data_IF_596624586170
#
_entry.id   IF_596624586170
#
_cell.length_a   1.000
_cell.length_b   1.000
_cell.length_c   1.000
_cell.angle_alpha   90.00
_cell.angle_beta   90.00
_cell.angle_gamma   90.00
#
_symmetry.space_group_name_H-M   'P 1'
#
loop_
_entity.id
_entity.type
_entity.pdbx_description
1 polymer ?
#
# COMPACT_ATOMS: atom_id res chain seq x y z
N UNK A 1 4.06 -19.39 -60.69
CA UNK A 1 4.09 -18.26 -59.99
C UNK A 1 3.93 -18.99 -58.09
N UNK A 2 3.22 -19.68 -57.97
CA UNK A 2 2.42 -20.42 -56.93
C UNK A 2 3.48 -21.27 -55.78
N UNK A 3 4.89 -21.52 -56.56
CA UNK A 3 5.20 -22.38 -55.88
C UNK A 3 6.77 -21.12 -55.08
N UNK A 4 6.33 -19.92 -55.83
CA UNK A 4 7.57 -19.11 -55.07
C UNK A 4 6.84 -18.06 -54.09
N UNK A 5 5.39 -18.02 -54.05
CA UNK A 5 4.62 -17.43 -52.94
C UNK A 5 4.12 -18.65 -51.56
N UNK A 6 4.69 -19.86 -51.93
CA UNK A 6 3.89 -20.68 -50.87
C UNK A 6 5.66 -21.05 -50.31
N UNK A 7 6.61 -20.65 -50.64
CA UNK A 7 7.97 -21.00 -50.34
C UNK A 7 8.16 -19.73 -48.97
N UNK A 8 7.63 -18.61 -49.38
CA UNK A 8 7.75 -17.16 -48.91
C UNK A 8 7.20 -17.35 -47.60
N UNK A 9 5.44 -17.78 -47.53
CA UNK A 9 5.10 -17.53 -46.06
C UNK A 9 4.98 -18.89 -45.83
N UNK A 10 5.86 -20.19 -46.13
CA UNK A 10 6.62 -21.38 -44.98
C UNK A 10 7.89 -20.28 -44.37
N UNK A 11 8.72 -19.59 -45.28
CA UNK A 11 9.63 -18.90 -44.39
C UNK A 11 9.40 -17.73 -43.09
N UNK A 12 8.37 -17.04 -43.62
CA UNK A 12 7.32 -16.05 -42.77
C UNK A 12 6.80 -16.61 -41.45
N UNK A 13 6.05 -17.68 -41.40
CA UNK A 13 6.01 -18.13 -40.05
C UNK A 13 7.03 -19.07 -39.77
N UNK A 14 7.35 -19.91 -40.00
CA UNK A 14 8.85 -20.37 -39.46
C UNK A 14 10.08 -19.37 -38.88
N UNK A 15 9.94 -18.37 -39.34
CA UNK A 15 10.71 -16.84 -38.70
C UNK A 15 9.78 -16.36 -37.64
N UNK A 16 8.42 -16.37 -37.77
CA UNK A 16 7.15 -15.84 -36.76
C UNK A 16 7.41 -16.49 -35.21
N UNK A 17 7.61 -17.88 -35.62
CA UNK A 17 7.27 -18.98 -34.36
C UNK A 17 8.84 -19.02 -33.43
N UNK A 18 10.30 -18.79 -34.58
CA UNK A 18 11.17 -19.19 -34.16
C UNK A 18 11.43 -17.62 -33.36
N UNK A 19 10.73 -16.63 -33.96
CA UNK A 19 10.60 -15.18 -32.96
C UNK A 19 9.80 -15.13 -31.43
N UNK A 20 8.41 -16.10 -32.16
CA UNK A 20 7.91 -16.37 -30.90
C UNK A 20 8.29 -16.92 -29.78
N UNK A 21 9.16 -17.86 -30.02
CA UNK A 21 9.48 -18.97 -28.85
C UNK A 21 11.04 -18.09 -28.31
N UNK A 22 11.80 -17.53 -29.27
CA UNK A 22 12.85 -16.54 -28.66
C UNK A 22 12.74 -15.54 -27.71
N UNK A 23 11.47 -14.85 -27.74
CA UNK A 23 10.67 -13.74 -27.40
C UNK A 23 10.51 -14.45 -25.98
N UNK A 24 9.59 -15.52 -26.10
CA UNK A 24 9.25 -16.53 -24.59
C UNK A 24 10.49 -17.01 -23.80
N UNK A 25 11.30 -17.43 -24.66
CA UNK A 25 12.98 -17.58 -23.77
C UNK A 25 13.60 -16.50 -23.05
N UNK A 26 12.89 -15.34 -23.39
CA UNK A 26 13.70 -13.60 -22.92
C UNK A 26 13.27 -13.73 -21.61
N UNK A 27 11.96 -13.82 -21.34
CA UNK A 27 11.03 -14.22 -20.11
C UNK A 27 12.01 -14.69 -18.72
N UNK A 28 12.56 -14.08 -17.96
CA UNK A 28 13.52 -15.02 -16.66
C UNK A 28 12.17 -15.56 -15.73
N UNK A 29 12.31 -16.72 -16.19
CA UNK A 29 11.60 -17.97 -15.32
C UNK A 29 11.17 -16.80 -13.80
N UNK A 30 9.90 -17.42 -13.50
CA UNK A 30 9.49 -16.21 -12.08
C UNK A 30 10.42 -16.82 -11.39
N UNK A 31 11.27 -16.17 -10.68
CA UNK A 31 12.57 -16.39 -9.33
C UNK A 31 11.34 -16.19 -8.51
N UNK A 32 11.03 -17.30 -8.00
CA UNK A 32 9.95 -17.11 -6.22
C UNK A 32 11.75 -16.24 -5.44
N UNK A 33 10.99 -15.81 -5.14
CA UNK A 33 11.80 -14.37 -4.45
C UNK A 33 11.84 -14.94 -2.93
N UNK A 34 13.16 -16.06 -2.99
CA UNK A 34 13.26 -16.48 -2.15
C UNK A 34 13.44 -15.83 -0.53
N UNK A 35 12.82 -16.06 0.18
CA UNK A 35 12.79 -15.07 1.37
C UNK A 35 13.91 -15.39 2.26
N UNK A 36 14.10 -15.33 3.25
CA UNK A 36 15.03 -15.65 4.00
C UNK A 36 14.41 -16.04 4.85
N UNK A 37 14.72 -17.57 6.45
CA UNK A 37 14.13 -17.28 7.13
C UNK A 37 14.29 -16.45 8.16
N UNK A 38 13.30 -15.76 8.53
CA UNK A 38 13.04 -14.87 9.68
C UNK A 38 13.83 -15.47 11.02
N UNK A 39 15.44 -15.80 11.45
CA UNK A 39 15.71 -16.15 12.44
C UNK A 39 15.72 -14.76 13.11
N UNK A 40 15.10 -14.89 14.39
CA UNK A 40 15.44 -13.70 15.41
C UNK A 40 17.15 -13.78 15.68
N UNK A 41 17.74 -12.23 15.54
CA UNK A 41 19.06 -12.44 15.35
C UNK A 41 18.65 -11.52 17.08
N UNK A 42 18.41 -12.34 18.21
CA UNK A 42 18.95 -11.78 19.44
C UNK A 42 20.56 -11.12 19.87
N UNK A 43 20.57 -10.03 18.93
CA UNK A 43 22.01 -9.21 18.93
C UNK A 43 21.65 -7.52 19.16
N UNK A 44 21.63 -6.93 19.98
CA UNK A 44 22.16 -5.33 19.99
C UNK A 44 22.48 -4.47 18.76
N UNK A 45 21.99 -3.77 18.52
CA UNK A 45 22.33 -2.26 18.54
C UNK A 45 21.72 -0.75 18.12
N UNK A 46 21.01 0.16 18.48
CA UNK A 46 20.15 1.13 18.57
C UNK A 46 21.02 1.79 17.17
N UNK A 47 20.78 1.25 15.95
CA UNK A 47 21.28 2.08 14.55
C UNK A 47 20.18 1.86 14.08
N UNK A 48 19.22 2.98 14.15
CA UNK A 48 18.12 3.32 13.09
C UNK A 48 18.86 3.46 11.96
N UNK A 49 18.68 2.50 11.13
CA UNK A 49 19.34 2.52 9.77
C UNK A 49 18.35 3.56 8.66
N UNK A 50 18.88 3.91 7.75
CA UNK A 50 18.05 5.04 7.06
C UNK A 50 18.03 4.05 5.57
N UNK A 51 16.94 4.32 4.98
CA UNK A 51 16.67 3.82 4.15
C UNK A 51 15.98 5.16 2.79
N UNK A 52 15.99 5.18 1.61
CA UNK A 52 15.49 6.27 0.47
C UNK A 52 14.28 5.27 0.03
N UNK A 53 13.61 6.04 -0.53
CA UNK A 53 12.80 5.65 -1.43
C UNK A 53 12.67 6.73 -2.87
N UNK A 54 12.56 6.03 -3.57
CA UNK A 54 12.60 8.00 -4.88
C UNK A 54 10.91 7.64 -5.27
N UNK A 55 10.83 8.56 -4.98
CA UNK A 55 9.14 8.67 -5.76
C UNK A 55 9.53 9.27 -7.28
N UNK A 56 9.18 8.15 -8.18
CA UNK A 56 8.71 8.81 -9.69
C UNK A 56 7.62 10.13 -9.71
N UNK A 57 7.10 10.65 -10.50
CA UNK A 57 6.27 11.59 -11.37
C UNK A 57 5.27 10.68 -10.95
N UNK A 58 3.83 11.03 -10.56
CA UNK A 58 2.62 10.49 -9.86
C UNK A 58 1.97 10.15 -11.51
N UNK A 59 1.40 8.70 -11.59
CA UNK A 59 0.86 8.30 -12.49
C UNK A 59 -0.69 7.37 -11.77
N UNK A 60 -1.41 7.08 -12.71
CA UNK A 60 -2.61 6.54 -12.29
C UNK A 60 -2.30 5.28 -11.25
N UNK A 61 -2.91 5.18 -9.94
CA UNK A 61 -2.01 4.26 -8.96
C UNK A 61 -3.32 3.79 -7.81
N UNK A 62 -3.08 2.99 -7.04
CA UNK A 62 -4.12 2.37 -6.31
C UNK A 62 -3.66 2.61 -4.88
N UNK A 63 -4.49 2.79 -4.05
CA UNK A 63 -4.08 2.08 -2.88
C UNK A 63 -4.87 1.85 -1.89
N UNK A 64 -4.64 1.87 -0.22
CA UNK A 64 -5.82 1.52 0.72
C UNK A 64 -5.90 2.82 1.40
N UNK A 65 -7.10 2.97 2.05
CA UNK A 65 -7.61 4.16 2.80
C UNK A 65 -8.47 3.60 3.90
N UNK A 66 -8.72 4.02 5.12
CA UNK A 66 -9.61 4.00 6.12
C UNK A 66 -9.97 4.96 7.01
N UNK A 67 -11.61 4.80 7.42
CA UNK A 67 -11.84 5.73 8.10
C UNK A 67 -12.08 5.83 9.31
N UNK A 68 -11.89 7.42 9.82
CA UNK A 68 -12.02 8.00 11.06
C UNK A 68 -13.06 8.49 11.60
N UNK A 69 -14.04 8.61 10.71
CA UNK A 69 -15.07 9.01 11.42
C UNK A 69 -15.24 10.62 11.05
N UNK A 70 -16.47 11.07 10.95
CA UNK A 70 -16.96 12.63 10.23
C UNK A 70 -16.98 12.90 9.17
N UNK A 71 -16.82 11.98 8.25
CA UNK A 71 -16.42 11.65 6.43
C UNK A 71 -14.46 11.39 6.20
N UNK A 72 -13.88 12.06 7.27
CA UNK A 72 -12.78 11.47 7.06
C UNK A 72 -12.32 10.32 6.54
N UNK A 73 -11.11 10.19 5.74
CA UNK A 73 -10.01 9.27 5.21
C UNK A 73 -8.99 9.35 5.81
N UNK A 74 -8.23 8.42 6.38
CA UNK A 74 -6.28 8.52 6.18
C UNK A 74 -5.96 7.41 4.99
N UNK A 75 -4.84 7.68 4.35
CA UNK A 75 -4.48 6.88 3.62
C UNK A 75 -2.63 7.61 3.71
N UNK A 76 -1.75 6.36 2.28
CA UNK A 76 -0.56 7.24 2.87
C UNK A 76 -0.38 8.42 1.47
N UNK A 77 0.49 9.49 1.80
CA UNK A 77 0.82 10.92 1.49
C UNK A 77 1.04 10.30 -0.54
N UNK A 78 1.99 9.22 -0.66
CA UNK A 78 2.33 8.76 -1.62
C UNK A 78 1.50 8.32 -2.79
N UNK A 79 0.18 8.36 -1.97
CA UNK A 79 -0.96 7.49 -2.82
C UNK A 79 -1.98 8.53 -3.53
N UNK A 80 -1.88 9.97 -2.76
CA UNK A 80 -2.54 11.35 -2.83
C UNK A 80 -1.84 12.41 -3.67
N UNK A 81 -0.88 12.15 -3.13
CA UNK A 81 -0.19 13.53 -3.96
C UNK A 81 0.45 13.65 -5.28
N UNK A 82 -0.17 14.88 -5.76
CA UNK A 82 -0.17 15.08 -7.20
C UNK A 82 -1.52 14.15 -8.10
N UNK A 83 -2.55 13.50 -7.57
CA UNK A 83 -3.30 13.50 -8.30
C UNK A 83 -4.37 14.55 -8.86
N UNK A 84 -4.83 14.24 -9.87
CA UNK A 84 -5.76 15.52 -10.51
C UNK A 84 -7.17 14.47 -9.96
N UNK A 85 -7.40 13.14 -9.39
CA UNK A 85 -8.86 12.68 -9.10
C UNK A 85 -8.67 11.92 -8.21
N UNK A 86 -8.85 11.99 -6.97
CA UNK A 86 -8.45 10.86 -5.98
C UNK A 86 -10.36 10.16 -5.50
N UNK A 87 -10.30 8.90 -5.26
CA UNK A 87 -11.41 8.78 -4.24
C UNK A 87 -11.77 7.43 -3.87
N UNK A 88 -12.46 6.69 -3.53
CA UNK A 88 -12.52 5.51 -2.49
C UNK A 88 -13.64 4.74 -3.93
N UNK A 89 -13.04 3.54 -4.15
CA UNK A 89 -13.79 2.25 -5.20
C UNK A 89 -15.00 1.77 -4.07
N UNK A 90 -16.41 2.24 -4.73
CA UNK A 90 -17.25 1.32 -4.24
C UNK A 90 -18.12 0.45 -4.69
N UNK A 91 -17.26 -0.06 -6.00
CA UNK A 91 -17.63 -1.23 -7.12
C UNK A 91 -17.19 -0.86 -8.17
N UNK A 92 -17.90 -2.56 -8.91
CA UNK A 92 -17.51 -1.89 -10.67
C UNK A 92 -17.61 -0.73 -10.99
N UNK A 93 -16.66 0.14 -11.78
CA UNK A 93 -16.84 1.41 -12.01
C UNK A 93 -17.86 2.23 -11.19
N UNK A 94 -17.92 2.22 -9.96
CA UNK A 94 -18.55 3.00 -9.00
C UNK A 94 -17.27 3.86 -8.58
N UNK A 95 -17.20 4.86 -8.20
CA UNK A 95 -16.75 5.10 -7.14
C UNK A 95 -16.86 6.73 -6.65
N UNK A 96 -16.35 7.31 -5.20
CA UNK A 96 -16.74 8.37 -4.24
C UNK A 96 -15.78 9.22 -4.07
N UNK A 97 -15.39 10.70 -5.19
CA UNK A 97 -14.35 11.52 -5.49
C UNK A 97 -14.46 12.30 -3.84
N UNK A 98 -12.39 12.18 -3.21
CA UNK A 98 -12.57 13.30 -2.27
C UNK A 98 -12.98 14.59 -2.52
N UNK A 99 -13.30 15.48 -1.74
CA UNK A 99 -13.65 16.46 -1.64
C UNK A 99 -12.46 17.50 -1.91
N UNK A 100 -11.36 17.13 -0.31
CA UNK A 100 -10.58 17.61 -0.18
C UNK A 100 -9.47 16.69 0.22
N UNK A 101 -8.38 16.86 0.21
CA UNK A 101 -7.13 16.27 0.17
C UNK A 101 -6.35 17.06 1.18
N UNK A 102 -5.40 16.58 2.26
CA UNK A 102 -4.71 17.19 3.23
C UNK A 102 -3.38 16.28 3.35
N UNK A 103 -2.45 16.84 3.34
CA UNK A 103 -0.84 16.03 2.73
C UNK A 103 -0.24 16.56 3.99
N UNK A 104 0.32 15.19 5.04
CA UNK A 104 1.43 15.82 5.60
C UNK A 104 3.10 16.24 5.57
N UNK A 105 3.40 17.64 5.55
CA UNK A 105 5.00 18.12 5.06
C UNK A 105 6.08 17.12 4.66
N UNK A 106 6.17 16.42 6.04
CA UNK A 106 6.82 15.82 5.84
C UNK A 106 7.07 14.12 6.29
N UNK A 107 5.99 13.57 6.23
CA UNK A 107 5.69 12.26 6.40
C UNK A 107 4.92 11.51 4.95
N UNK A 108 4.78 10.15 5.24
CA UNK A 108 4.28 9.80 4.24
C UNK A 108 2.66 9.86 4.75
N UNK A 109 2.08 10.52 5.16
CA UNK A 109 0.30 10.31 6.00
C UNK A 109 -0.54 11.34 4.73
N UNK A 110 -1.47 11.03 4.41
CA UNK A 110 -2.68 12.04 3.68
C UNK A 110 -4.28 11.80 4.74
N UNK A 111 -5.09 13.15 4.35
CA UNK A 111 -6.42 13.18 4.71
C UNK A 111 -7.40 12.93 3.57
N UNK A 112 -8.24 12.58 3.35
CA UNK A 112 -9.12 12.47 2.50
C UNK A 112 -10.44 12.92 3.03
N UNK A 113 -11.62 13.92 2.81
CA UNK A 113 -12.46 14.40 2.90
C UNK A 113 -13.85 13.44 1.70
N UNK A 114 -14.57 12.72 2.57
CA UNK A 114 -15.01 11.83 1.47
C UNK A 114 -16.73 12.07 2.05
N UNK A 115 -17.82 12.16 0.83
CA UNK A 115 -19.12 12.15 1.26
C UNK A 115 -19.52 10.71 1.86
N UNK A 116 -19.32 9.59 3.04
CA UNK A 116 -19.62 8.57 3.34
C UNK A 116 -18.30 9.03 4.82
N UNK A 117 -19.54 8.61 5.62
CA UNK A 117 -18.98 8.52 6.84
C UNK A 117 -19.54 6.40 8.15
N UNK A 118 -18.75 5.90 7.87
CA UNK A 118 -18.83 4.34 8.22
C UNK A 118 -18.10 4.53 9.16
N UNK A 119 -18.10 3.75 10.17
CA UNK A 119 -18.01 3.05 11.66
C UNK A 119 -16.49 3.66 11.88
N UNK A 120 -15.67 4.33 12.57
CA UNK A 120 -14.61 4.72 12.60
C UNK A 120 -13.55 3.46 13.06
N UNK A 121 -12.33 3.84 13.74
CA UNK A 121 -11.37 3.12 14.21
C UNK A 121 -10.82 3.74 15.28
N UNK A 122 -10.60 2.85 16.46
CA UNK A 122 -10.17 3.16 17.37
C UNK A 122 -8.57 3.32 17.14
N UNK A 123 -8.15 4.28 17.91
CA UNK A 123 -6.70 4.83 17.67
C UNK A 123 -5.62 3.69 19.27
N UNK A 124 -4.66 3.29 18.86
CA UNK A 124 -4.00 2.96 19.82
C UNK A 124 -3.31 4.86 20.42
N UNK A 125 -2.76 4.54 21.94
CA UNK A 125 -2.18 4.99 22.44
C UNK A 125 -1.23 5.41 23.70
N UNK A 126 -0.75 3.76 23.29
CA UNK A 126 0.70 3.54 24.18
C UNK A 126 1.61 3.40 23.00
N UNK A 127 2.84 2.79 23.82
CA UNK A 127 4.35 2.73 23.15
C UNK A 127 3.84 1.23 22.38
N UNK A 128 4.41 1.20 20.94
CA UNK A 128 4.66 -0.36 20.44
C UNK A 128 5.64 -1.23 21.14
N UNK A 129 5.28 -2.28 21.20
CA UNK A 129 6.75 -3.39 21.99
C UNK A 129 7.15 -4.19 20.81
N UNK A 130 9.05 -4.20 21.13
CA UNK A 130 9.58 -5.08 20.00
C UNK A 130 8.80 -6.74 19.91
N UNK A 131 8.66 -7.29 19.19
CA UNK A 131 7.92 -8.59 18.94
C UNK A 131 6.23 -8.19 18.97
N UNK A 132 5.42 -7.30 18.97
CA UNK A 132 3.75 -7.20 18.89
C UNK A 132 3.57 -7.65 17.83
N UNK A 133 2.37 -8.02 17.72
CA UNK A 133 2.11 -8.51 16.19
C UNK A 133 0.90 -7.52 15.53
N UNK A 134 1.33 -7.09 13.88
CA UNK A 134 0.71 -6.07 13.52
C UNK A 134 -0.21 -6.66 12.26
N UNK A 135 -1.30 -6.45 12.45
CA UNK A 135 -2.07 -6.63 11.32
C UNK A 135 -2.65 -5.53 9.99
N UNK A 136 -2.02 -5.85 8.78
CA UNK A 136 -2.41 -4.84 7.73
C UNK A 136 -3.42 -5.08 6.79
N UNK A 137 -4.87 -4.48 6.57
CA UNK A 137 -5.29 -5.04 5.99
C UNK A 137 -5.71 -3.73 4.77
N UNK A 138 -6.16 -4.15 3.06
CA UNK A 138 -6.27 -3.58 2.55
C UNK A 138 -6.49 -4.11 1.17
N UNK A 139 -6.05 -3.53 -0.54
CA UNK A 139 -6.13 -3.82 -1.29
C UNK A 139 -5.05 -4.53 -2.28
N UNK A 140 -4.26 -5.41 -1.60
CA UNK A 140 -3.05 -5.93 -2.31
C UNK A 140 -3.55 -5.72 -4.08
N UNK A 141 -2.60 -5.25 -5.09
CA UNK A 141 -2.94 -5.20 -6.39
C UNK A 141 -4.35 -5.43 -6.83
N UNK A 142 -4.80 -4.96 -6.19
CA UNK A 142 -6.62 -4.35 -6.33
C UNK A 142 -7.31 -5.55 -5.93
N UNK A 143 -7.36 -6.62 -5.51
CA UNK A 143 -7.99 -7.51 -4.50
C UNK A 143 -7.68 -7.41 -3.43
N UNK A 144 -8.95 -7.84 -2.29
CA UNK A 144 -8.70 -8.07 -0.96
C UNK A 144 -7.69 -8.94 -0.38
N UNK A 145 -7.09 -8.23 0.19
CA UNK A 145 -5.39 -9.29 1.31
C UNK A 145 -4.99 -8.29 2.88
N UNK A 146 -4.08 -8.77 3.10
CA UNK A 146 -3.50 -8.41 4.30
C UNK A 146 -2.10 -8.92 4.74
N UNK A 147 -1.62 -8.52 5.59
CA UNK A 147 -0.48 -8.98 6.35
C UNK A 147 -0.40 -9.05 7.65
N UNK A 148 -0.11 -9.87 8.21
CA UNK A 148 0.10 -10.10 9.12
C UNK A 148 1.52 -10.30 9.81
N UNK A 149 2.58 -9.29 10.80
CA UNK A 149 3.74 -8.64 10.78
C UNK A 149 3.70 -8.91 12.06
N UNK A 150 5.40 -8.56 12.93
CA UNK A 150 6.24 -8.37 14.04
C UNK A 150 7.06 -7.27 13.79
N UNK A 151 6.75 -6.51 15.12
CA UNK A 151 7.55 -5.08 15.23
C UNK A 151 9.06 -5.81 15.46
N UNK A 152 9.78 -5.27 14.33
CA UNK A 152 11.12 -5.01 15.13
C UNK A 152 11.83 -4.08 15.39
N UNK A 153 11.70 -2.90 15.10
CA UNK A 153 12.52 -1.54 16.01
C UNK A 153 11.68 -0.66 14.82
N UNK A 154 12.24 0.74 14.58
CA UNK A 154 12.54 1.56 13.44
C UNK A 154 13.47 1.70 12.23
N UNK A 155 13.27 2.83 11.66
CA UNK A 155 14.00 3.63 10.99
C UNK A 155 13.73 4.78 10.35
N UNK A 156 14.31 5.32 9.86
CA UNK A 156 14.64 6.74 9.13
C UNK A 156 14.21 6.10 8.03
N UNK A 157 13.12 6.54 7.07
CA UNK A 157 12.74 6.77 5.80
C UNK A 157 12.97 7.86 5.43
N UNK A 158 14.16 8.26 4.54
CA UNK A 158 13.62 9.22 3.32
C UNK A 158 13.38 9.32 2.13
N UNK A 159 12.02 9.88 1.34
CA UNK A 159 11.23 10.28 0.40
C UNK A 159 12.50 10.97 -0.77
N UNK A 160 11.89 10.96 -2.07
CA UNK A 160 12.91 11.44 -2.99
C UNK A 160 12.59 11.61 -4.35
N UNK A 161 12.17 12.90 -4.68
CA UNK A 161 11.90 13.09 -6.13
C UNK A 161 10.30 13.75 -5.57
N UNK A 162 9.10 13.54 -6.11
CA UNK A 162 8.18 13.87 -5.99
C UNK A 162 8.29 15.45 -5.32
N UNK A 163 8.58 14.99 -4.18
CA UNK A 163 8.73 15.77 -2.55
C UNK A 163 10.03 15.08 -1.65
N UNK A 164 10.52 15.79 -0.54
CA UNK A 164 11.16 15.28 0.15
C UNK A 164 11.22 15.33 1.78
N UNK A 165 11.22 14.12 2.22
CA UNK A 165 10.27 13.61 3.57
C UNK A 165 11.96 12.97 4.11
N UNK A 166 11.74 13.09 5.43
CA UNK A 166 12.66 12.16 6.57
C UNK A 166 11.92 12.01 7.66
N UNK A 167 11.08 10.81 7.64
CA UNK A 167 10.24 10.43 8.72
C UNK A 167 10.88 9.16 9.41
N UNK A 168 10.66 9.08 10.55
CA UNK A 168 10.75 7.67 11.59
C UNK A 168 9.44 6.75 11.13
N UNK A 169 9.71 5.58 10.94
CA UNK A 169 9.20 4.57 10.40
C UNK A 169 9.04 3.29 11.23
N UNK A 170 8.02 2.54 11.85
CA UNK A 170 8.12 1.10 12.07
C UNK A 170 8.21 0.53 11.31
N UNK A 171 9.36 -0.67 11.74
CA UNK A 171 9.69 -1.38 10.76
C UNK A 171 8.97 -2.70 11.05
N UNK A 172 8.30 -3.81 10.16
CA UNK A 172 7.87 -4.83 10.79
C UNK A 172 8.21 -6.04 9.64
N UNK A 173 8.58 -6.92 10.31
CA UNK A 173 9.07 -8.36 9.76
C UNK A 173 8.01 -9.35 9.50
N UNK A 174 7.38 -9.64 7.99
CA UNK A 174 6.20 -10.08 7.21
C UNK A 174 6.33 -11.55 8.04
N UNK A 175 5.29 -12.10 8.65
CA UNK A 175 4.94 -13.53 9.21
C UNK A 175 3.98 -13.99 8.10
N UNK A 176 3.42 -13.41 7.86
CA UNK A 176 1.85 -14.26 6.63
C UNK A 176 1.35 -13.10 6.20
N UNK A 177 1.07 -13.66 4.83
CA UNK A 177 0.54 -12.64 3.53
C UNK A 177 -0.68 -13.17 3.38
N UNK A 178 -1.88 -12.54 2.86
CA UNK A 178 -3.43 -13.30 2.46
C UNK A 178 -3.44 -12.06 1.54
N UNK A 179 -3.40 -13.17 -0.12
CA UNK A 179 -3.07 -14.51 -0.28
C UNK A 179 -1.40 -14.51 -0.08
N UNK A 180 -1.31 -15.99 -0.12
CA UNK A 180 -0.17 -15.92 0.50
C UNK A 180 0.97 -15.92 -1.19
N UNK A 181 -0.11 -16.12 -2.27
CA UNK A 181 0.06 -16.10 -3.99
C UNK A 181 1.06 -14.74 -4.19
N UNK A 182 0.25 -13.53 -3.77
CA UNK A 182 0.47 -11.85 -3.89
C UNK A 182 2.08 -11.95 -4.09
N UNK A 183 2.24 -11.64 -5.46
CA UNK A 183 3.57 -11.64 -6.27
C UNK A 183 4.24 -10.12 -5.28
N UNK A 184 3.34 -8.89 -5.00
CA UNK A 184 3.71 -7.91 -4.42
C UNK A 184 2.84 -7.46 -3.43
N UNK A 185 3.26 -6.68 -2.04
CA UNK A 185 2.42 -5.73 -1.44
C UNK A 185 1.72 -4.82 -2.12
N UNK A 186 2.42 -3.75 -3.05
CA UNK A 186 1.53 -2.72 -3.88
C UNK A 186 0.41 -2.77 -3.65
N UNK A 187 -0.27 -1.35 -3.27
CA UNK A 187 -1.92 -1.86 -3.24
C UNK A 187 -2.32 -1.36 -1.47
N UNK A 188 -1.33 -2.25 -0.72
CA UNK A 188 -1.93 -2.27 0.54
C UNK A 188 -1.04 -0.75 1.37
N UNK A 189 -0.36 0.15 0.31
CA UNK A 189 0.03 2.00 0.82
C UNK A 189 -1.38 2.37 1.59
N UNK A 190 -1.12 2.76 2.69
CA UNK A 190 -1.91 3.82 2.78
C UNK A 190 -3.10 2.97 3.91
N UNK A 191 -3.20 1.19 4.20
CA UNK A 191 -3.79 0.64 4.72
C UNK A 191 -3.46 0.98 6.33
N UNK A 192 -4.83 0.51 6.83
CA UNK A 192 -4.14 0.52 8.39
C UNK A 192 -3.05 -0.34 8.49
N UNK A 193 -2.50 -0.36 9.81
CA UNK A 193 -1.95 -1.13 10.41
C UNK A 193 -2.48 -1.73 12.03
N UNK A 194 -2.99 -2.57 12.20
CA UNK A 194 -3.71 -2.84 13.14
C UNK A 194 -3.12 -3.37 14.51
N UNK A 195 -3.41 -3.31 16.10
CA UNK A 195 -3.33 -4.40 16.94
C UNK A 195 -3.71 -5.73 17.39
N UNK A 196 -3.78 -6.32 17.88
CA UNK A 196 -4.59 -7.22 18.46
C UNK A 196 -5.90 -7.10 19.00
N UNK A 197 -6.29 -5.77 19.34
CA UNK A 197 -7.40 -5.36 19.70
C UNK A 197 -8.24 -4.60 18.52
N UNK A 198 -7.70 -4.44 17.32
CA UNK A 198 -8.35 -3.42 16.46
C UNK A 198 -7.90 -2.39 16.69
N UNK A 199 -7.25 -1.92 17.29
CA UNK A 199 -6.80 -0.40 17.03
C UNK A 199 -5.79 0.50 16.33
N UNK A 200 -5.46 1.12 15.67
CA UNK A 200 -4.82 1.78 14.43
C UNK A 200 -3.43 2.29 15.33
N UNK A 201 -2.31 1.27 14.96
CA UNK A 201 -1.37 1.12 15.26
C UNK A 201 0.31 2.30 14.20
N UNK A 202 -0.43 2.67 13.22
CA UNK A 202 0.21 2.78 12.03
C UNK A 202 -0.63 2.89 10.45
N UNK A 203 -0.19 3.58 9.66
CA UNK A 203 -0.65 3.62 8.50
C UNK A 203 0.61 2.79 7.16
N UNK A 204 0.32 1.72 6.83
CA UNK A 204 0.93 1.27 5.88
C UNK A 204 1.68 2.15 4.59
N UNK A 205 3.29 2.10 4.47
CA UNK A 205 3.87 3.29 3.47
C UNK A 205 5.00 2.75 2.87
N UNK A 206 5.20 1.94 3.16
CA UNK A 206 6.43 1.08 2.06
C UNK A 206 6.55 -0.17 2.14
N UNK A 207 6.79 -1.16 1.81
CA UNK A 207 7.40 -2.97 1.74
C UNK A 207 8.43 -3.37 1.03
N UNK A 208 9.09 -4.07 1.30
CA UNK A 208 10.27 -4.51 0.80
C UNK A 208 9.80 -6.25 0.46
N UNK A 209 9.81 -6.97 -0.79
CA UNK A 209 9.59 -7.82 -1.31
C UNK A 209 10.84 -8.86 -0.66
N UNK A 210 11.74 -8.48 -1.18
CA UNK A 210 13.24 -9.41 -0.82
C UNK A 210 13.67 -9.35 0.53
N UNK A 211 13.13 -8.53 1.55
CA UNK A 211 13.76 -8.62 3.01
C UNK A 211 12.14 -9.07 3.46
N UNK A 212 11.06 -9.70 3.34
CA UNK A 212 9.66 -9.75 3.93
C UNK A 212 9.77 -8.66 5.27
N UNK A 213 9.83 -7.14 4.67
CA UNK A 213 9.68 -5.92 5.59
C UNK A 213 8.65 -5.30 5.47
N UNK A 214 7.59 -4.66 5.68
CA UNK A 214 6.69 -3.78 5.74
C UNK A 214 6.96 -2.58 6.97
N UNK A 215 7.11 -1.35 6.32
CA UNK A 215 6.66 -0.58 6.95
C UNK A 215 5.82 0.37 7.27
N UNK A 216 5.47 1.23 8.75
CA UNK A 216 4.52 2.07 8.54
C UNK A 216 4.98 3.51 9.60
N UNK A 217 4.05 4.49 8.83
CA UNK A 217 4.65 5.81 9.40
C UNK A 217 3.74 5.71 11.03
N UNK A 218 4.54 6.61 12.00
CA UNK A 218 3.99 6.22 13.86
C UNK A 218 2.88 7.11 13.77
N UNK A 219 2.42 6.89 14.53
CA UNK A 219 1.13 7.56 15.20
C UNK A 219 1.27 9.31 15.73
N UNK A 220 2.64 9.44 16.16
CA UNK A 220 2.83 10.88 16.19
C UNK A 220 2.58 11.71 14.87
N UNK A 221 3.06 11.22 13.13
CA UNK A 221 2.78 11.74 12.33
C UNK A 221 1.54 12.19 12.41
N UNK A 222 0.50 11.01 12.64
CA UNK A 222 -0.83 10.81 11.98
C UNK A 222 -1.62 11.77 13.00
N UNK A 223 -1.59 11.88 14.28
CA UNK A 223 -2.04 12.98 15.29
C UNK A 223 -1.66 14.44 14.48
N UNK A 224 -0.33 14.72 14.95
CA UNK A 224 -0.06 15.83 14.06
C UNK A 224 -0.85 16.35 12.67
N UNK A 225 -0.98 15.32 11.89
CA UNK A 225 -2.06 15.80 10.73
C UNK A 225 -3.79 16.11 11.04
N UNK A 226 -3.94 15.75 11.92
CA UNK A 226 -4.93 15.21 12.33
C UNK A 226 -5.81 16.75 13.18
N UNK A 227 -4.39 17.27 13.90
CA UNK A 227 -4.37 18.38 14.95
C UNK A 227 -4.02 19.36 13.75
N UNK A 228 -3.90 19.75 12.55
CA UNK A 228 -3.70 20.47 11.46
C UNK A 228 -4.72 20.54 11.05
N UNK A 229 -6.09 19.26 10.48
CA UNK A 229 -6.93 19.40 10.33
C UNK A 229 -8.10 19.87 10.96
N UNK A 230 -7.94 20.30 12.24
CA UNK A 230 -8.94 19.96 12.99
C UNK A 230 -9.43 18.73 13.37
N UNK A 231 -9.10 17.68 12.78
CA UNK A 231 -9.98 16.29 13.32
C UNK A 231 -9.57 15.58 14.53
N UNK A 232 -10.82 15.34 15.29
CA UNK A 232 -10.79 14.52 16.60
C UNK A 232 -11.19 12.90 16.30
N UNK A 233 -10.50 11.96 16.05
CA UNK A 233 -10.98 10.62 16.13
C UNK A 233 -11.73 10.36 17.57
N UNK A 234 -12.53 9.20 16.85
CA UNK A 234 -13.56 8.67 18.06
C UNK A 234 -12.76 8.11 19.06
N UNK A 235 -12.81 8.69 20.25
CA UNK A 235 -12.40 8.09 21.83
C UNK A 235 -12.88 6.65 21.99
N UNK A 236 -14.25 6.38 21.64
CA UNK A 236 -15.23 5.49 21.93
C UNK A 236 -15.11 4.36 20.63
N UNK A 237 -14.96 4.27 19.41
CA UNK A 237 -14.61 3.59 18.39
C UNK A 237 -14.49 2.55 18.85
N UNK A 238 -15.38 1.36 18.27
CA UNK A 238 -15.48 -0.35 18.69
C UNK A 238 -13.99 -0.65 18.50
N UNK A 239 -13.67 -1.73 19.65
CA UNK A 239 -12.70 -2.42 19.42
C UNK A 239 -13.14 -4.11 18.78
N UNK A 240 -12.05 -4.65 18.03
CA UNK A 240 -12.27 -5.82 17.32
C UNK A 240 -11.08 -6.59 17.55
N UNK A 241 -11.15 -8.40 18.05
CA UNK A 241 -9.53 -9.17 18.22
C UNK A 241 -9.42 -9.61 16.73
N UNK A 242 -8.13 -9.09 16.68
CA UNK A 242 -7.39 -9.72 15.27
C UNK A 242 -5.94 -10.64 16.57
N UNK A 243 -5.82 -11.51 15.10
CA UNK A 243 -4.99 -12.40 15.34
C UNK A 243 -4.22 -12.93 14.08
N UNK A 244 -3.70 -13.67 14.32
CA UNK A 244 -2.42 -14.65 13.25
C UNK A 244 -4.11 -15.25 11.97
N UNK A 245 -4.88 -16.37 12.45
CA UNK A 245 -5.97 -17.01 11.65
C UNK A 245 -7.20 -16.47 11.60
N UNK A 246 -7.72 -15.28 12.32
CA UNK A 246 -8.74 -14.69 11.62
C UNK A 246 -8.57 -13.18 11.03
N UNK A 247 -7.86 -12.87 10.72
CA UNK A 247 -6.95 -11.51 10.20
C UNK A 247 -8.02 -11.31 9.03
N UNK A 248 -7.91 -12.29 8.38
CA UNK A 248 -8.16 -12.38 6.93
C UNK A 248 -9.92 -11.86 6.81
N UNK A 249 -10.29 -12.91 7.47
CA UNK A 249 -11.98 -12.78 7.61
C UNK A 249 -12.68 -11.39 8.05
N UNK A 250 -11.99 -11.19 9.40
CA UNK A 250 -12.15 -9.71 9.96
C UNK A 250 -11.66 -8.45 8.56
N UNK A 251 -10.82 -8.74 8.14
CA UNK A 251 -10.69 -8.01 7.03
C UNK A 251 -11.17 -7.64 6.00
N UNK A 252 -11.98 -8.87 5.64
CA UNK A 252 -13.44 -9.15 4.63
C UNK A 252 -14.48 -8.22 5.10
N UNK A 253 -14.92 -8.60 6.23
CA UNK A 253 -16.28 -8.21 7.33
C UNK A 253 -15.95 -6.19 6.69
N UNK A 254 -14.43 -6.06 7.08
CA UNK A 254 -13.93 -4.01 7.07
C UNK A 254 -14.32 -4.10 6.31
N UNK A 255 -13.72 -4.43 4.61
CA UNK A 255 -14.13 -4.39 3.48
C UNK A 255 -15.51 -3.54 3.10
N UNK A 256 -16.32 -4.99 3.70
CA UNK A 256 -18.16 -5.04 2.88
C UNK A 256 -18.44 -3.69 3.68
N UNK A 257 -18.15 -3.68 5.06
CA UNK A 257 -18.58 -2.73 5.94
C UNK A 257 -18.14 -1.50 5.42
N UNK A 258 -17.07 -1.35 4.38
CA UNK A 258 -16.79 -0.12 3.54
C UNK A 258 -15.63 1.14 4.85
N UNK A 259 -15.45 0.22 5.59
CA UNK A 259 -14.47 0.96 6.68
C UNK A 259 -13.06 0.87 6.10
N UNK A 260 -12.56 0.34 5.19
CA UNK A 260 -11.20 -0.24 4.69
C UNK A 260 -11.95 -0.30 3.12
N UNK A 261 -11.34 1.13 2.66
CA UNK A 261 -11.86 1.09 1.10
C UNK A 261 -10.59 1.07 -0.09
N UNK A 262 -10.70 0.58 -1.16
CA UNK A 262 -10.04 1.02 -2.35
C UNK A 262 -9.33 2.41 -2.97
N UNK A 263 -8.24 2.87 -2.61
CA UNK A 263 -8.09 4.77 -3.05
C UNK A 263 -7.66 4.23 -4.82
N UNK A 264 -8.53 5.20 -5.51
CA UNK A 264 -7.86 5.08 -6.96
C UNK A 264 -7.45 6.60 -6.95
N UNK A 265 -6.12 6.44 -7.81
CA UNK A 265 -5.89 8.18 -7.83
C UNK A 265 -5.32 8.30 -9.70
N UNK A 266 -6.59 9.28 -10.26
CA UNK A 266 -6.22 9.67 -11.37
C UNK A 266 -5.06 10.64 -11.86
N UNK A 267 -4.20 10.35 -13.55
CA UNK A 267 -3.66 11.54 -13.43
C UNK A 267 -4.09 12.29 -15.38
N UNK A 268 -3.97 13.19 -15.38
CA UNK A 268 -4.68 13.33 -16.65
C UNK A 268 -3.35 13.94 -17.34
N UNK A 269 -3.16 13.12 -18.31
CA UNK A 269 -1.60 12.75 -19.08
C UNK A 269 -1.56 14.69 -19.87
N UNK A 270 -0.91 14.96 -20.11
CA UNK A 270 -0.75 16.55 -20.94
C UNK A 270 -1.30 16.36 -22.22
N UNK A 271 -2.20 16.67 -22.79
CA UNK A 271 -2.04 16.59 -24.47
C UNK A 271 -1.08 16.67 -24.82
N UNK A 272 -0.48 15.18 -25.54
CA UNK A 272 0.25 16.19 -26.92
C UNK A 272 0.06 16.59 -28.21
N UNK A 273 0.45 18.39 -27.63
CA UNK A 273 -0.59 19.26 -29.13
C UNK A 273 0.55 18.58 -29.86
N UNK A 274 -0.47 18.65 -31.18
CA UNK A 274 0.33 17.70 -32.60
C UNK A 274 0.75 18.81 -33.27
N UNK A 275 2.34 18.62 -33.11
CA UNK A 275 2.51 19.29 -34.01
C UNK A 275 2.00 19.83 -34.70
N UNK A 276 1.40 20.56 -35.47
CA UNK A 276 1.06 21.09 -37.22
C UNK A 276 1.78 21.30 -37.97
#
# INVERSE_FOLDING_TARGET
>A
MDRLLNGLAYLATIVGVLYALFSYARFPKNEVVRRPPVSYAEGEYLDVGTFTIDLSPQQPSIGTAFAIGGGWWLTARHVADGCDTIGLVQGPRKGIGAQQIVLHPNADVALLAVQIDPEPFAFFNEDLQKGQDGFAIGYPQRSPGGVYAQLMGFNRMKQRGRYHTDELVHTWAERKRAPDSLPSLGGLSGGPMFNDRGQVIGILVASTNRRGRVYTSDLTSIRWLLERASVFPNPYAPLFPLAADNFVGQGDTLREDFRIAQVFCDVKQPSRRRRL
#
